data_IF_280139742906
#
_entry.id   IF_280139742906
#
_cell.length_a   1.000
_cell.length_b   1.000
_cell.length_c   1.000
_cell.angle_alpha   90.00
_cell.angle_beta   90.00
_cell.angle_gamma   90.00
#
_symmetry.space_group_name_H-M   'P 1'
#
loop_
_entity.id
_entity.type
_entity.pdbx_description
1 polymer ?
#
# COMPACT_ATOMS: atom_id res chain seq x y z
N UNK A 1 -5.88 -8.35 -6.28
CA UNK A 1 -4.75 -7.13 -5.63
C UNK A 1 -5.85 -7.13 -3.99
N UNK A 2 -7.42 -6.41 -4.33
CA UNK A 2 -8.04 -6.35 -3.08
C UNK A 2 -7.93 -7.01 -2.04
N UNK A 3 -8.02 -7.84 -2.29
CA UNK A 3 -7.82 -9.14 -0.57
C UNK A 3 -6.50 -9.23 -0.20
N UNK A 4 -5.58 -8.89 -0.34
CA UNK A 4 -4.54 -8.76 0.03
C UNK A 4 -4.51 -7.20 1.20
N UNK A 5 -4.94 -6.17 0.06
CA UNK A 5 -5.27 -5.10 0.72
C UNK A 5 -6.25 -4.78 1.68
N UNK A 6 -6.89 -5.51 1.84
CA UNK A 6 -8.38 -5.41 2.71
C UNK A 6 -8.20 -6.40 4.11
N UNK A 7 -6.64 -7.70 3.57
CA UNK A 7 -6.03 -8.10 4.84
C UNK A 7 -5.46 -7.19 5.51
N UNK A 8 -4.45 -6.67 5.14
CA UNK A 8 -3.40 -5.36 5.47
C UNK A 8 -4.22 -4.06 6.33
N UNK A 9 -5.05 -3.72 5.63
CA UNK A 9 -5.92 -2.29 6.20
C UNK A 9 -7.01 -2.94 7.60
N UNK A 10 -6.33 -2.67 8.32
CA UNK A 10 -6.67 -3.23 9.73
C UNK A 10 -7.65 -1.86 10.18
N UNK A 11 -7.39 -0.89 10.47
CA UNK A 11 -8.18 0.14 10.57
C UNK A 11 -9.05 0.39 9.32
N UNK A 12 -9.31 -0.28 8.81
CA UNK A 12 -9.88 -0.06 7.42
C UNK A 12 -10.60 1.17 6.98
N UNK A 13 -9.20 1.90 7.09
CA UNK A 13 -9.38 3.85 6.30
C UNK A 13 -9.00 4.01 5.15
N UNK A 14 -9.37 2.49 3.96
CA UNK A 14 -8.68 2.78 2.36
C UNK A 14 -7.83 3.24 2.57
N UNK A 15 -6.06 3.03 3.59
CA UNK A 15 -5.07 2.84 3.04
C UNK A 15 -3.96 1.87 3.88
N UNK A 16 -2.91 1.91 3.76
CA UNK A 16 -2.03 0.99 4.33
C UNK A 16 -0.96 1.97 4.86
N UNK A 17 -0.39 2.07 6.14
CA UNK A 17 0.45 2.40 7.09
C UNK A 17 1.39 1.64 6.93
N UNK A 18 2.56 2.23 6.68
CA UNK A 18 3.73 1.60 6.68
C UNK A 18 3.81 0.14 7.79
N UNK A 19 3.38 0.34 8.76
CA UNK A 19 3.17 -0.77 9.92
C UNK A 19 1.97 -2.24 9.20
N UNK A 20 1.17 -1.45 8.44
CA UNK A 20 0.08 -1.96 8.11
C UNK A 20 0.58 -2.79 6.91
N UNK A 21 1.24 -2.22 6.17
CA UNK A 21 1.56 -2.71 4.69
C UNK A 21 3.29 -3.98 5.12
N UNK A 22 3.66 -3.57 6.13
CA UNK A 22 4.90 -4.82 6.40
C UNK A 22 4.07 -5.93 6.93
N UNK A 23 3.02 -5.95 7.66
CA UNK A 23 2.48 -7.08 8.40
C UNK A 23 1.53 -7.78 7.48
N UNK A 24 0.99 -7.03 6.11
CA UNK A 24 0.36 -7.83 5.39
C UNK A 24 0.42 -7.41 3.78
N UNK A 25 1.40 -6.86 3.77
CA UNK A 25 2.13 -6.10 2.42
C UNK A 25 3.72 -6.27 2.37
N UNK A 26 4.52 -7.09 2.39
CA UNK A 26 6.09 -7.00 2.18
C UNK A 26 6.30 -6.09 1.00
N UNK A 27 5.88 -6.70 -0.19
CA UNK A 27 6.36 -5.74 -1.76
C UNK A 27 6.17 -3.71 -1.27
N UNK A 28 4.87 -3.96 -1.16
CA UNK A 28 4.62 -2.56 -0.78
C UNK A 28 5.67 -1.66 0.22
N UNK A 29 5.63 -2.63 1.69
CA UNK A 29 6.52 -1.80 2.79
C UNK A 29 8.01 -1.61 1.89
N UNK A 30 8.60 -2.75 1.11
CA UNK A 30 9.97 -2.21 0.57
C UNK A 30 9.85 -1.35 -0.21
N UNK A 31 8.98 -1.35 -1.19
CA UNK A 31 8.22 0.53 -2.16
C UNK A 31 7.60 1.67 -1.76
N UNK A 32 7.47 1.67 0.13
CA UNK A 32 6.29 2.31 0.06
C UNK A 32 6.43 3.74 -0.20
N UNK A 33 7.83 3.94 0.27
CA UNK A 33 8.24 5.46 -0.07
C UNK A 33 8.49 5.62 -1.81
N UNK A 34 8.27 4.21 -2.79
CA UNK A 34 8.26 4.55 -4.01
C UNK A 34 6.86 4.74 -4.46
N UNK A 35 5.78 3.87 -3.79
CA UNK A 35 4.19 3.91 -3.76
C UNK A 35 3.49 5.34 -3.53
N UNK A 36 4.43 5.63 -1.90
CA UNK A 36 3.52 6.69 -0.89
C UNK A 36 4.38 8.22 -2.18
N UNK A 37 3.40 8.30 -3.37
CA UNK A 37 3.82 9.64 -3.68
C UNK A 37 3.99 11.21 -3.35
N UNK A 38 2.35 11.37 -2.78
CA UNK A 38 1.72 12.38 -1.69
C UNK A 38 2.89 12.37 -0.26
N UNK A 39 4.07 11.36 -0.26
CA UNK A 39 4.78 11.44 1.03
C UNK A 39 3.88 11.43 2.28
N UNK A 40 2.55 11.50 2.43
CA UNK A 40 1.79 11.18 3.73
C UNK A 40 2.10 10.53 4.72
N UNK A 41 2.37 9.40 4.08
CA UNK A 41 3.22 8.33 5.52
C UNK A 41 1.94 7.08 5.39
N UNK A 42 1.50 7.09 4.05
CA UNK A 42 0.39 5.96 4.04
C UNK A 42 0.50 6.04 2.19
N UNK A 43 -0.13 4.54 2.07
CA UNK A 43 -0.37 4.09 0.49
C UNK A 43 -1.71 3.64 0.23
N UNK A 44 -2.14 4.77 -0.35
CA UNK A 44 -3.95 4.40 -0.46
C UNK A 44 -3.68 3.15 -1.78
N UNK A 45 -4.87 2.80 -1.80
CA UNK A 45 -5.32 1.15 -2.82
C UNK A 45 -4.93 2.11 -4.29
N UNK A 46 -5.19 3.52 -4.62
CA UNK A 46 -4.54 3.96 -5.88
C UNK A 46 -3.18 4.09 -6.11
N UNK A 47 -2.62 4.21 -5.10
CA UNK A 47 -1.35 4.49 -5.52
C UNK A 47 -0.44 2.92 -5.66
N UNK A 48 -1.14 2.20 -4.80
CA UNK A 48 -0.91 0.57 -4.80
C UNK A 48 -1.23 0.19 -6.41
N UNK A 49 -2.11 0.00 -6.98
CA UNK A 49 -2.59 0.01 -8.08
C UNK A 49 -1.80 0.71 -9.28
N UNK A 50 -1.48 2.13 -9.12
CA UNK A 50 -0.82 2.93 -10.17
C UNK A 50 0.80 2.67 -10.30
N UNK A 51 1.05 2.25 -9.06
CA UNK A 51 2.76 1.48 -8.74
C UNK A 51 2.90 0.00 -9.29
N UNK A 52 1.52 -0.62 -9.06
CA UNK A 52 1.49 -1.89 -9.83
C UNK A 52 1.39 -2.08 -11.56
N UNK A 53 0.51 -1.01 -12.00
CA UNK A 53 0.44 -0.85 -13.41
C UNK A 53 1.73 -0.09 -14.14
N UNK A 54 2.36 0.77 -13.15
CA UNK A 54 3.56 1.35 -13.93
C UNK A 54 4.42 0.47 -14.03
N UNK A 55 4.86 -1.73 -13.63
CA UNK A 55 5.47 -2.18 -13.57
C UNK A 55 5.13 -3.88 -14.73
N UNK A 56 4.52 -2.97 -15.70
CA UNK A 56 4.00 -3.96 -16.77
C UNK A 56 4.21 -3.27 -17.88
#
# INVERSE_FOLDING_TARGET
METKFKGADVNNDGKLSLEEAKKGMSKVSENFTKIDTNNDGYVSIEEIIAAYEKNE
#
